data_IF_051750378261
#
_entry.id   IF_051750378261
#
_cell.length_a   1.000
_cell.length_b   1.000
_cell.length_c   1.000
_cell.angle_alpha   90.00
_cell.angle_beta   90.00
_cell.angle_gamma   90.00
#
_symmetry.space_group_name_H-M   'P 1'
#
loop_
_entity.id
_entity.type
_entity.pdbx_description
1 polymer ?
#
# COMPACT_ATOMS: atom_id res chain seq x y z
N UNK A 1 -4.24 -41.40 18.44
CA UNK A 1 -5.08 -42.38 17.35
C UNK A 1 -2.96 -41.31 16.56
N UNK A 2 -2.70 -43.09 16.21
CA UNK A 2 -1.55 -42.86 15.59
C UNK A 2 -0.87 -42.03 14.60
N UNK A 3 0.20 -40.91 14.68
CA UNK A 3 1.06 -40.60 13.39
C UNK A 3 2.16 -41.51 13.01
N UNK A 4 1.76 -41.82 11.57
CA UNK A 4 3.06 -43.05 11.53
C UNK A 4 3.47 -42.49 9.94
N UNK A 5 4.68 -42.15 10.32
CA UNK A 5 5.44 -41.55 9.42
C UNK A 5 5.82 -41.98 7.92
N UNK A 6 5.31 -42.21 6.73
CA UNK A 6 5.66 -42.63 6.14
C UNK A 6 6.95 -42.09 5.23
N UNK A 7 7.99 -43.61 4.30
CA UNK A 7 8.93 -43.32 3.89
C UNK A 7 9.47 -42.98 3.16
N UNK A 8 10.90 -42.14 3.12
CA UNK A 8 11.79 -41.73 1.58
C UNK A 8 12.08 -42.58 0.64
N UNK A 9 11.64 -43.05 -0.01
CA UNK A 9 11.99 -43.53 -1.32
C UNK A 9 13.25 -42.58 -2.59
N UNK A 10 13.67 -42.97 -2.65
CA UNK A 10 15.30 -42.18 -3.35
C UNK A 10 15.01 -43.79 -4.56
N UNK A 11 15.21 -42.76 -6.03
CA UNK A 11 14.44 -43.38 -7.49
C UNK A 11 15.98 -42.55 -8.02
N UNK A 12 16.84 -43.05 -8.26
CA UNK A 12 17.93 -42.11 -9.47
C UNK A 12 17.75 -42.83 -10.41
N UNK A 13 17.22 -41.87 -11.60
CA UNK A 13 17.71 -41.74 -12.99
C UNK A 13 18.38 -40.28 -13.66
N UNK A 14 19.74 -40.39 -13.68
CA UNK A 14 20.04 -39.09 -14.39
C UNK A 14 19.74 -39.00 -15.89
N UNK A 15 19.13 -37.85 -16.04
CA UNK A 15 19.56 -36.91 -17.43
C UNK A 15 18.78 -35.48 -17.40
N UNK A 16 20.21 -34.51 -18.25
CA UNK A 16 20.38 -33.37 -17.68
C UNK A 16 19.31 -32.22 -17.53
N UNK A 17 20.14 -30.95 -16.94
CA UNK A 17 19.45 -29.47 -16.27
C UNK A 17 18.34 -29.33 -15.49
N UNK A 18 19.28 -28.13 -14.54
CA UNK A 18 18.86 -26.93 -13.74
C UNK A 18 17.79 -28.02 -12.86
N UNK A 19 18.48 -28.14 -11.29
CA UNK A 19 17.87 -28.62 -10.06
C UNK A 19 17.28 -26.74 -9.60
N UNK A 20 15.86 -27.53 -9.88
CA UNK A 20 14.19 -26.34 -9.39
C UNK A 20 14.35 -27.41 -8.58
N UNK A 21 14.93 -26.40 -6.86
CA UNK A 21 14.18 -26.79 -5.56
C UNK A 21 12.76 -26.09 -5.15
N UNK A 22 11.68 -26.80 -6.16
CA UNK A 22 10.16 -26.90 -5.71
C UNK A 22 10.02 -27.14 -4.61
N UNK A 23 9.41 -26.30 -3.48
CA UNK A 23 9.13 -26.35 -1.93
C UNK A 23 7.79 -27.32 -2.15
N UNK A 24 8.19 -28.87 -2.05
CA UNK A 24 6.23 -29.55 -2.81
C UNK A 24 5.92 -29.61 -1.16
N UNK A 25 5.14 -29.27 -0.58
CA UNK A 25 4.24 -29.40 0.46
C UNK A 25 2.85 -29.80 0.04
N UNK A 26 3.03 -31.37 0.18
CA UNK A 26 1.47 -31.56 -0.22
C UNK A 26 0.28 -31.81 1.33
N UNK A 27 -1.05 -31.92 0.83
CA UNK A 27 -1.78 -31.73 1.95
C UNK A 27 -2.94 -32.43 1.76
N UNK A 28 -3.29 -33.59 2.79
CA UNK A 28 -4.53 -33.97 2.96
C UNK A 28 -5.64 -33.60 3.33
N UNK A 29 -6.66 -32.95 2.12
CA UNK A 29 -7.67 -32.08 2.99
C UNK A 29 -8.62 -33.34 2.82
N UNK A 30 -9.99 -32.82 3.62
CA UNK A 30 -11.08 -33.64 3.56
C UNK A 30 -12.47 -32.59 3.63
N UNK A 31 -12.90 -32.21 2.35
CA UNK A 31 -14.13 -31.80 1.91
C UNK A 31 -14.95 -32.28 1.91
N UNK A 32 -15.75 -32.23 2.38
CA UNK A 32 -17.51 -33.10 2.20
C UNK A 32 -17.57 -34.68 2.37
N UNK A 33 -16.30 -34.98 3.26
CA UNK A 33 -15.79 -36.42 3.42
C UNK A 33 -15.23 -36.93 2.18
N UNK A 34 -14.92 -36.31 1.39
CA UNK A 34 -13.69 -36.74 -0.20
C UNK A 34 -12.51 -36.28 0.69
N UNK A 35 -11.45 -37.38 0.86
CA UNK A 35 -10.45 -36.94 0.88
C UNK A 35 -9.28 -36.41 -0.12
N UNK A 36 -8.89 -35.16 -0.23
CA UNK A 36 -8.51 -34.35 -1.94
C UNK A 36 -6.86 -34.67 -1.52
N UNK A 37 -5.95 -34.81 -1.85
CA UNK A 37 -4.61 -34.68 -2.00
C UNK A 37 -3.97 -33.44 -2.72
N UNK A 38 -3.76 -32.45 -2.30
CA UNK A 38 -2.82 -31.14 -2.47
C UNK A 38 -1.69 -31.30 -2.83
N UNK A 39 -1.38 -31.51 -4.01
CA UNK A 39 0.10 -31.31 -4.18
C UNK A 39 0.30 -29.92 -4.51
N UNK A 40 1.05 -29.17 -3.82
CA UNK A 40 1.84 -27.84 -4.38
C UNK A 40 0.92 -26.94 -4.52
N UNK A 41 0.43 -26.06 -2.94
CA UNK A 41 -0.54 -25.19 -2.41
C UNK A 41 -0.26 -24.16 -3.52
N UNK A 42 1.61 -23.30 -3.57
CA UNK A 42 1.28 -22.50 -4.77
C UNK A 42 0.74 -22.36 -5.40
N UNK A 43 0.46 -23.89 -6.46
CA UNK A 43 -0.21 -24.26 -7.96
C UNK A 43 -1.54 -23.88 -8.11
N UNK A 44 -2.16 -23.26 -6.41
CA UNK A 44 -3.80 -22.92 -6.83
C UNK A 44 -3.87 -21.45 -6.15
N UNK A 45 -3.14 -21.30 -5.80
CA UNK A 45 -3.05 -19.41 -5.27
C UNK A 45 -3.27 -18.69 -6.90
N UNK A 46 -4.12 -18.42 -6.98
CA UNK A 46 -4.44 -16.98 -7.50
C UNK A 46 -4.81 -16.03 -7.52
N UNK A 47 -4.54 -15.48 -6.18
CA UNK A 47 -4.73 -14.24 -5.52
C UNK A 47 -3.65 -13.87 -3.90
N UNK A 48 -2.84 -12.76 -4.33
CA UNK A 48 -2.25 -12.59 -2.52
C UNK A 48 -2.81 -10.76 -2.62
N UNK A 49 -3.27 -10.77 -1.59
CA UNK A 49 -3.28 -9.27 -1.36
C UNK A 49 -3.06 -8.93 0.20
N UNK A 50 -1.43 -8.34 0.14
CA UNK A 50 -0.92 -8.12 1.43
C UNK A 50 -0.81 -6.65 1.29
N UNK A 51 -1.70 -5.78 0.54
CA UNK A 51 -2.01 -4.02 0.57
C UNK A 51 -2.08 -3.76 2.14
N UNK A 52 -1.59 -2.65 2.79
CA UNK A 52 -1.95 -1.66 3.57
C UNK A 52 -1.69 -2.51 4.78
N UNK A 53 0.24 -2.43 5.20
CA UNK A 53 0.83 -3.30 6.03
C UNK A 53 2.49 -2.59 5.78
N UNK A 54 3.03 -2.84 7.06
CA UNK A 54 4.14 -2.30 7.23
C UNK A 54 5.61 -2.99 6.41
N UNK A 55 5.51 -4.05 5.37
CA UNK A 55 6.10 -5.22 5.11
C UNK A 55 7.17 -4.03 4.51
N UNK A 56 8.52 -4.35 4.58
CA UNK A 56 9.73 -3.75 4.37
C UNK A 56 10.93 -4.53 3.67
N UNK A 57 11.88 -4.33 2.99
CA UNK A 57 12.86 -4.87 2.80
C UNK A 57 12.29 -5.26 0.72
N UNK A 58 12.99 -6.01 0.32
CA UNK A 58 13.14 -6.21 -1.19
C UNK A 58 11.93 -7.04 -1.63
N UNK A 59 11.42 -7.14 -2.65
CA UNK A 59 10.52 -7.82 -3.56
C UNK A 59 11.24 -9.65 -3.58
N UNK A 60 11.03 -10.42 -3.20
CA UNK A 60 12.22 -11.77 -3.28
C UNK A 60 11.86 -12.33 -4.92
N UNK A 61 12.94 -12.36 -5.59
CA UNK A 61 12.96 -13.01 -6.79
C UNK A 61 11.86 -14.21 -7.53
N UNK A 62 11.88 -15.27 -6.05
CA UNK A 62 11.01 -16.15 -6.10
C UNK A 62 9.78 -15.76 -6.24
N UNK A 63 8.83 -14.67 -5.96
CA UNK A 63 7.74 -14.34 -6.05
C UNK A 63 7.27 -14.91 -7.65
N UNK A 64 8.50 -14.84 -9.09
CA UNK A 64 7.87 -15.14 -9.83
C UNK A 64 7.57 -16.74 -10.11
N UNK A 65 7.94 -17.42 -9.26
CA UNK A 65 7.67 -18.88 -9.07
C UNK A 65 6.15 -19.48 -8.62
N UNK A 66 5.34 -18.26 -8.93
CA UNK A 66 3.87 -18.02 -8.05
C UNK A 66 3.20 -17.83 -9.93
N UNK A 67 3.63 -19.14 -10.92
CA UNK A 67 2.98 -19.21 -12.41
C UNK A 67 1.76 -19.11 -12.62
N UNK A 68 0.98 -19.87 -11.60
CA UNK A 68 -0.43 -19.50 -10.98
C UNK A 68 -1.43 -18.40 -10.99
N UNK A 69 -0.54 -17.53 -10.18
CA UNK A 69 -1.05 -16.29 -9.73
C UNK A 69 -1.58 -15.15 -10.77
N UNK A 70 -2.77 -14.90 -10.40
CA UNK A 70 -3.70 -13.99 -11.13
C UNK A 70 -3.52 -12.69 -10.56
N UNK A 71 -3.60 -12.53 -8.94
CA UNK A 71 -3.88 -11.03 -8.68
C UNK A 71 -2.20 -11.28 -7.65
N UNK A 72 -1.49 -9.73 -7.81
CA UNK A 72 -0.80 -9.88 -6.28
C UNK A 72 -0.81 -7.91 -6.13
N UNK A 73 -1.49 -8.18 -5.10
CA UNK A 73 -1.40 -6.53 -4.51
C UNK A 73 -0.19 -6.23 -3.44
N UNK A 74 0.84 -5.99 -3.58
CA UNK A 74 1.78 -5.21 -2.58
C UNK A 74 1.40 -3.59 -2.07
N UNK A 75 0.77 -3.40 -2.59
CA UNK A 75 0.62 -1.76 -2.31
C UNK A 75 0.32 -1.35 -0.95
N UNK A 76 0.88 -0.01 -0.77
CA UNK A 76 0.77 0.99 0.53
C UNK A 76 1.60 -0.11 1.82
N UNK A 77 3.19 -0.59 1.41
CA UNK A 77 3.95 -0.88 2.44
C UNK A 77 4.89 -0.03 2.00
N UNK A 78 6.13 -0.84 2.65
CA UNK A 78 7.42 0.01 2.67
C UNK A 78 8.82 -0.63 1.93
N UNK A 79 7.72 -1.33 1.07
CA UNK A 79 9.27 -2.48 0.23
C UNK A 79 9.92 -1.50 -0.19
N UNK A 80 11.05 -1.82 -0.59
CA UNK A 80 12.58 -1.15 -1.44
C UNK A 80 13.02 -1.74 -2.47
N UNK A 81 14.18 -1.51 -2.74
CA UNK A 81 14.33 -2.48 -3.98
C UNK A 81 14.26 -2.24 -5.32
N UNK A 82 14.55 -2.95 -6.25
CA UNK A 82 14.06 -3.43 -7.75
C UNK A 82 12.48 -4.31 -7.47
N UNK A 83 11.95 -3.85 -8.45
CA UNK A 83 11.56 -4.52 -9.02
C UNK A 83 11.55 -6.04 -9.58
N UNK A 84 11.66 -7.31 -9.04
CA UNK A 84 12.15 -8.56 -10.09
C UNK A 84 11.92 -8.59 -11.30
N UNK A 85 12.90 -9.43 -11.90
CA UNK A 85 12.44 -9.59 -13.48
C UNK A 85 11.81 -10.81 -13.95
N UNK A 86 11.94 -11.86 -12.48
CA UNK A 86 11.25 -12.78 -12.24
C UNK A 86 9.81 -12.83 -12.57
N UNK A 87 9.12 -11.56 -11.86
CA UNK A 87 7.34 -11.07 -12.67
C UNK A 87 7.47 -11.55 -13.61
N UNK A 88 8.09 -11.36 -14.77
CA UNK A 88 7.61 -11.28 -15.97
C UNK A 88 7.45 -12.78 -16.33
N UNK A 89 7.80 -14.14 -15.64
CA UNK A 89 6.95 -15.46 -15.69
C UNK A 89 6.01 -15.97 -15.63
N UNK A 90 5.30 -14.94 -14.62
CA UNK A 90 4.00 -15.07 -13.96
C UNK A 90 3.02 -15.02 -15.03
N UNK A 91 2.52 -16.18 -16.30
CA UNK A 91 2.17 -15.82 -17.19
C UNK A 91 0.68 -15.32 -17.20
N UNK A 92 0.10 -16.08 -15.88
CA UNK A 92 -1.36 -16.11 -15.80
C UNK A 92 -2.04 -14.32 -15.11
N UNK A 93 -1.04 -13.45 -14.44
CA UNK A 93 -1.02 -12.56 -13.89
C UNK A 93 -1.71 -11.77 -14.64
N UNK A 94 -2.92 -11.25 -14.06
CA UNK A 94 -3.97 -10.19 -14.97
C UNK A 94 -3.61 -9.11 -14.14
N UNK A 95 -3.65 -8.71 -12.61
CA UNK A 95 -3.41 -7.58 -11.80
C UNK A 95 -2.52 -7.46 -11.09
N UNK A 96 -1.45 -6.47 -11.41
CA UNK A 96 -0.29 -6.49 -10.56
C UNK A 96 -0.50 -4.63 -9.79
N UNK A 97 -0.71 -4.69 -8.45
CA UNK A 97 -0.48 -3.46 -7.64
C UNK A 97 0.31 -3.25 -6.62
N UNK A 98 1.49 -2.34 -6.92
CA UNK A 98 2.93 -1.74 -6.33
C UNK A 98 2.80 -0.69 -5.72
N UNK A 99 1.56 0.16 -5.98
CA UNK A 99 1.71 1.64 -5.56
C UNK A 99 2.30 2.04 -4.15
N UNK A 100 2.56 3.04 -3.64
CA UNK A 100 2.63 3.67 -2.76
C UNK A 100 3.80 2.68 -1.71
N UNK A 101 4.73 2.48 -2.50
CA UNK A 101 5.92 1.43 -1.31
C UNK A 101 7.22 2.72 -1.97
N UNK A 102 8.75 1.68 -1.30
CA UNK A 102 9.61 2.93 -1.89
C UNK A 102 10.54 1.84 -2.75
N UNK A 103 9.93 1.11 -4.13
CA UNK A 103 10.93 0.44 -5.15
C UNK A 103 11.43 1.88 -5.93
N UNK A 104 12.72 1.40 -6.10
CA UNK A 104 13.27 2.44 -7.01
C UNK A 104 14.24 1.47 -8.26
N UNK A 105 14.46 2.08 -9.04
CA UNK A 105 15.63 1.21 -10.23
C UNK A 105 14.08 1.05 -11.29
N UNK A 106 14.80 0.79 -12.74
CA UNK A 106 14.16 0.51 -13.83
C UNK A 106 12.94 -0.95 -13.73
N UNK A 107 11.94 -0.27 -14.26
CA UNK A 107 10.64 -1.25 -14.65
C UNK A 107 11.18 -2.26 -15.75
N UNK A 108 11.39 -3.67 -15.52
CA UNK A 108 11.58 -4.79 -15.91
C UNK A 108 10.90 -5.09 -17.27
N UNK A 109 11.81 -4.63 -18.27
CA UNK A 109 11.35 -5.19 -19.93
C UNK A 109 10.41 -6.20 -19.82
N UNK A 110 10.68 -7.65 -18.94
CA UNK A 110 9.93 -8.58 -18.84
C UNK A 110 8.14 -8.41 -18.23
N UNK A 111 8.33 -6.94 -17.69
CA UNK A 111 6.60 -7.15 -17.35
C UNK A 111 6.24 -7.34 -18.66
N UNK A 112 6.77 -6.83 -20.11
CA UNK A 112 6.27 -6.97 -21.19
C UNK A 112 5.60 -8.13 -21.69
N UNK A 113 5.94 -9.34 -21.23
CA UNK A 113 6.11 -10.24 -21.59
C UNK A 113 4.68 -10.98 -20.94
N UNK A 114 3.78 -10.47 -20.02
CA UNK A 114 2.81 -10.65 -19.47
C UNK A 114 1.42 -10.68 -20.26
N UNK A 115 0.59 -11.50 -20.93
CA UNK A 115 -0.13 -11.35 -21.58
C UNK A 115 -1.98 -10.92 -21.43
N UNK A 116 -1.57 -11.55 -20.31
CA UNK A 116 -3.32 -11.40 -19.34
C UNK A 116 -2.88 -9.87 -18.80
N UNK A 117 -2.02 -9.31 -18.17
CA UNK A 117 -2.22 -7.95 -17.19
C UNK A 117 -3.16 -7.02 -17.74
N UNK A 118 -4.04 -6.94 -17.42
CA UNK A 118 -5.07 -6.08 -17.60
C UNK A 118 -5.03 -4.44 -16.70
N UNK A 119 -4.43 -5.02 -15.61
CA UNK A 119 -4.56 -3.82 -14.50
C UNK A 119 -2.90 -3.70 -13.73
N UNK A 120 -2.19 -2.66 -14.01
CA UNK A 120 -0.71 -2.49 -13.74
C UNK A 120 -1.07 -0.54 -12.56
N UNK A 121 -0.65 -1.35 -11.48
CA UNK A 121 -0.53 0.43 -10.99
C UNK A 121 1.13 0.25 -10.18
N UNK A 122 1.64 1.63 -10.34
CA UNK A 122 3.12 1.44 -10.31
C UNK A 122 3.28 2.88 -9.53
N UNK A 123 2.64 3.69 -9.13
CA UNK A 123 2.16 5.35 -8.38
C UNK A 123 2.99 5.18 -7.56
N UNK A 124 3.53 6.40 -7.07
CA UNK A 124 3.78 6.73 -6.47
C UNK A 124 4.94 5.61 -5.51
N UNK A 125 6.20 5.65 -6.69
CA UNK A 125 7.73 5.11 -6.24
C UNK A 125 8.47 5.96 -6.55
N UNK A 126 9.78 5.60 -6.22
CA UNK A 126 11.16 5.75 -6.72
C UNK A 126 11.74 5.54 -8.12
N UNK A 127 10.88 4.90 -8.82
CA UNK A 127 11.09 4.68 -10.11
C UNK A 127 11.87 5.44 -11.34
N UNK A 128 12.65 4.50 -12.00
CA UNK A 128 13.68 5.65 -12.82
C UNK A 128 13.28 4.74 -14.52
N UNK A 129 14.37 5.46 -15.33
CA UNK A 129 14.73 5.20 -16.86
C UNK A 129 13.09 5.41 -17.83
N UNK A 130 12.99 4.18 -18.99
CA UNK A 130 12.19 4.66 -19.93
C UNK A 130 11.31 3.69 -19.42
N UNK A 131 9.85 3.74 -19.46
CA UNK A 131 8.46 2.78 -19.36
C UNK A 131 8.82 1.95 -20.21
N UNK A 132 8.58 0.58 -20.28
CA UNK A 132 9.20 -0.64 -20.90
C UNK A 132 7.74 -0.59 -22.34
N UNK A 133 8.04 -0.43 -23.59
CA UNK A 133 6.90 -1.03 -24.66
C UNK A 133 6.91 -2.13 -24.77
N UNK A 134 5.33 -2.64 -24.65
CA UNK A 134 5.65 -4.42 -25.42
C UNK A 134 4.10 -4.30 -25.11
N UNK A 135 3.20 -5.72 -25.98
CA UNK A 135 2.21 -6.07 -25.67
C UNK A 135 0.95 -5.40 -24.94
N UNK A 136 0.66 -5.77 -23.73
CA UNK A 136 -0.19 -5.60 -23.09
C UNK A 136 0.37 -4.04 -22.07
N UNK A 137 1.66 -3.94 -21.97
CA UNK A 137 1.73 -2.50 -21.53
C UNK A 137 1.71 -1.19 -22.61
N UNK A 138 1.16 -1.28 -23.61
CA UNK A 138 0.80 -0.49 -24.79
C UNK A 138 -0.70 -0.13 -24.62
N UNK A 139 -1.35 -1.05 -23.88
CA UNK A 139 -3.12 -0.88 -23.60
C UNK A 139 -3.18 -0.33 -22.61
N UNK A 140 -2.63 0.20 -21.70
CA UNK A 140 -2.63 0.70 -20.47
C UNK A 140 -1.74 2.00 -20.79
N UNK A 141 -2.52 2.94 -21.41
CA UNK A 141 -2.43 4.63 -21.88
C UNK A 141 -2.45 5.49 -20.36
N UNK A 142 -3.18 4.77 -19.44
CA UNK A 142 -3.20 5.80 -18.40
C UNK A 142 -1.67 6.21 -17.86
N UNK A 143 -1.51 7.53 -17.18
CA UNK A 143 -0.52 8.32 -17.15
C UNK A 143 -0.47 8.41 -15.42
N UNK A 144 -1.86 7.86 -14.94
CA UNK A 144 -1.78 7.32 -13.55
C UNK A 144 -1.23 6.31 -13.20
N UNK A 145 -1.29 5.55 -13.72
CA UNK A 145 -0.63 4.19 -13.12
C UNK A 145 0.72 4.49 -13.03
N UNK A 146 1.91 5.49 -13.30
CA UNK A 146 3.34 5.70 -12.69
C UNK A 146 3.65 7.40 -12.65
N UNK A 147 2.37 7.77 -12.09
CA UNK A 147 2.29 9.30 -11.73
C UNK A 147 3.34 8.88 -10.10
N UNK A 148 3.87 9.83 -10.09
CA UNK A 148 4.71 10.16 -8.12
C UNK A 148 6.06 9.52 -8.54
N UNK A 149 6.25 9.16 -9.88
CA UNK A 149 7.83 8.73 -9.69
C UNK A 149 8.24 9.37 -10.55
N UNK A 150 9.50 10.41 -10.13
CA UNK A 150 10.14 11.22 -10.49
C UNK A 150 11.13 11.06 -11.76
N UNK A 151 11.60 10.06 -11.58
CA UNK A 151 13.04 9.38 -12.49
C UNK A 151 12.40 8.41 -13.89
N UNK A 152 11.47 8.53 -13.96
CA UNK A 152 10.38 7.73 -15.06
C UNK A 152 10.60 8.80 -16.22
N UNK A 153 10.36 8.08 -17.51
CA UNK A 153 10.35 9.01 -18.42
C UNK A 153 9.52 7.86 -19.90
N UNK A 154 9.28 8.54 -21.02
CA UNK A 154 8.59 8.24 -22.19
C UNK A 154 7.16 7.65 -21.99
N UNK A 155 6.63 7.53 -22.75
CA UNK A 155 5.16 7.13 -23.29
C UNK A 155 4.68 6.36 -22.16
N UNK A 156 4.07 6.43 -21.35
CA UNK A 156 2.54 7.68 -21.56
C UNK A 156 2.18 8.78 -20.71
N UNK A 157 4.30 8.76 -19.93
CA UNK A 157 4.20 10.20 -19.20
C UNK A 157 4.80 11.31 -20.51
N UNK A 158 4.94 12.46 -19.91
CA UNK A 158 4.52 13.67 -20.91
C UNK A 158 6.50 13.62 -20.84
N UNK A 159 7.68 13.00 -20.38
CA UNK A 159 8.97 13.00 -19.74
C UNK A 159 9.39 12.68 -20.92
N UNK A 160 10.33 13.15 -21.60
CA UNK A 160 11.19 12.55 -22.87
C UNK A 160 12.83 12.21 -22.56
N UNK A 161 12.77 10.41 -22.67
CA UNK A 161 13.87 10.00 -22.17
C UNK A 161 15.21 10.21 -23.23
N UNK A 162 15.32 11.39 -23.00
CA UNK A 162 16.77 12.13 -24.16
C UNK A 162 17.89 11.94 -23.54
N UNK A 163 18.58 11.06 -23.91
CA UNK A 163 20.36 11.63 -23.18
C UNK A 163 21.09 12.09 -23.94
N UNK A 164 21.32 13.66 -23.05
CA UNK A 164 22.27 14.38 -22.78
C UNK A 164 21.74 15.78 -22.49
N UNK A 165 21.22 15.42 -21.04
CA UNK A 165 21.53 16.67 -20.34
C UNK A 165 21.94 16.26 -18.64
N UNK A 166 23.44 17.29 -18.94
CA UNK A 166 24.46 17.02 -18.16
C UNK A 166 23.51 17.76 -16.88
N UNK A 167 23.20 17.37 -15.45
CA UNK A 167 22.87 18.00 -14.72
C UNK A 167 23.02 19.68 -14.51
N UNK A 168 22.01 20.64 -14.83
CA UNK A 168 21.98 21.74 -14.11
C UNK A 168 20.59 21.83 -14.73
N UNK A 169 19.55 22.28 -14.29
CA UNK A 169 18.36 23.16 -14.41
C UNK A 169 17.97 22.78 -15.80
N UNK A 170 16.57 21.64 -15.94
CA UNK A 170 14.81 22.19 -16.26
C UNK A 170 14.17 22.12 -15.41
N UNK A 171 13.98 23.54 -14.91
CA UNK A 171 12.72 23.86 -14.49
C UNK A 171 11.63 22.98 -15.06
N UNK A 172 11.32 22.20 -13.93
CA UNK A 172 9.49 21.71 -14.01
C UNK A 172 9.64 21.50 -12.22
N UNK A 173 9.49 23.04 -11.42
CA UNK A 173 9.52 22.98 -10.18
C UNK A 173 8.99 23.70 -9.38
N UNK A 174 7.79 24.59 -10.02
CA UNK A 174 7.07 25.87 -9.67
C UNK A 174 5.76 25.27 -9.53
N UNK A 175 5.23 24.00 -10.12
CA UNK A 175 4.08 23.90 -9.48
C UNK A 175 3.75 23.16 -8.24
N UNK A 176 5.09 21.89 -7.97
CA UNK A 176 4.88 20.63 -7.19
C UNK A 176 5.10 21.25 -5.89
N UNK A 177 6.21 21.54 -6.02
CA UNK A 177 7.33 22.54 -4.77
C UNK A 177 6.58 23.53 -4.37
N UNK A 178 5.60 24.05 -5.25
CA UNK A 178 4.19 25.76 -4.33
C UNK A 178 3.40 24.57 -3.89
N UNK A 179 3.24 23.46 -4.00
CA UNK A 179 1.94 22.89 -3.82
C UNK A 179 2.40 22.09 -2.34
N UNK A 180 3.16 21.68 -2.30
CA UNK A 180 4.21 20.50 -1.30
C UNK A 180 4.16 22.23 -0.19
N UNK A 181 5.13 22.90 -0.50
CA UNK A 181 5.38 24.24 0.01
C UNK A 181 4.02 24.84 1.07
N UNK A 182 3.26 24.66 0.19
CA UNK A 182 1.85 25.14 1.03
C UNK A 182 1.11 24.29 2.10
N UNK A 183 1.15 22.89 1.59
CA UNK A 183 0.80 22.51 2.05
C UNK A 183 1.91 22.23 3.65
N UNK A 184 3.06 22.35 3.57
CA UNK A 184 4.04 22.20 4.75
C UNK A 184 3.84 23.84 5.69
N UNK A 185 3.30 24.88 5.01
CA UNK A 185 3.50 25.66 5.46
C UNK A 185 1.95 26.19 6.63
N UNK A 186 0.74 25.54 5.64
CA UNK A 186 -0.46 25.26 6.49
C UNK A 186 -0.16 24.16 7.12
N UNK A 187 0.50 23.30 7.68
CA UNK A 187 0.98 22.06 8.70
C UNK A 187 1.89 23.14 9.57
N UNK A 188 2.68 23.43 9.45
CA UNK A 188 4.02 24.67 10.59
C UNK A 188 2.86 25.31 11.09
N UNK A 189 1.72 26.35 10.48
CA UNK A 189 1.16 27.42 11.33
C UNK A 189 -0.32 26.92 12.09
N UNK A 190 -0.81 25.33 11.54
CA UNK A 190 -1.55 24.45 12.55
C UNK A 190 -1.08 24.02 13.61
N UNK A 191 0.32 23.98 13.86
CA UNK A 191 0.64 23.52 14.46
C UNK A 191 1.28 24.24 15.71
N UNK A 192 1.65 25.16 15.15
CA UNK A 192 2.13 26.59 16.07
C UNK A 192 1.00 27.51 16.75
N UNK A 193 -0.34 26.97 15.94
CA UNK A 193 -1.75 27.85 16.54
C UNK A 193 -1.68 26.56 17.22
N UNK A 194 -2.21 25.44 17.17
CA UNK A 194 -2.25 24.79 18.67
C UNK A 194 -1.07 24.89 20.08
N UNK A 195 0.08 24.83 19.42
CA UNK A 195 0.85 25.11 20.50
C UNK A 195 1.04 26.63 21.00
N UNK A 196 0.63 27.37 20.73
CA UNK A 196 0.42 28.68 21.30
C UNK A 196 -1.04 29.34 21.81
N UNK A 197 -1.86 28.41 21.44
CA UNK A 197 -3.16 28.33 22.06
C UNK A 197 -3.45 27.96 23.31
N UNK A 198 -2.90 25.96 23.05
CA UNK A 198 -2.36 25.14 24.52
C UNK A 198 -1.47 26.12 25.76
N UNK A 199 -0.56 26.80 25.09
CA UNK A 199 -0.12 27.47 26.40
C UNK A 199 -0.87 28.35 26.68
N UNK A 200 -1.28 29.41 25.57
CA UNK A 200 -1.66 30.53 26.47
C UNK A 200 -2.85 30.31 27.29
N UNK A 201 -4.26 29.12 27.16
CA UNK A 201 -4.73 28.57 28.07
C UNK A 201 -4.59 28.65 29.33
N UNK A 202 -3.60 27.15 29.33
CA UNK A 202 -2.64 26.78 29.98
C UNK A 202 -2.06 27.69 31.01
N UNK A 203 -1.30 28.37 30.31
CA UNK A 203 -0.65 29.66 30.95
C UNK A 203 -1.51 30.60 31.64
N UNK A 204 -2.94 30.98 31.11
CA UNK A 204 -3.54 31.91 32.04
C UNK A 204 -4.47 31.17 33.12
N UNK A 205 -4.40 29.72 33.43
CA UNK A 205 -5.13 28.97 34.22
C UNK A 205 -4.00 28.78 35.60
N UNK A 206 -2.64 28.71 34.71
CA UNK A 206 -1.73 28.72 36.03
C UNK A 206 -1.48 29.44 36.55
N UNK A 207 -1.56 30.98 35.93
CA UNK A 207 -0.86 32.29 36.29
C UNK A 207 -2.31 32.61 36.93
N UNK A 208 -3.39 32.60 37.14
CA UNK A 208 -4.17 33.71 38.20
C UNK A 208 -5.31 32.60 38.62
N UNK A 209 -4.99 32.39 39.84
CA UNK A 209 -6.10 31.41 40.88
C UNK A 209 -7.41 32.60 40.64
N UNK A 210 -7.67 33.59 40.37
CA UNK A 210 -9.10 34.19 39.78
C UNK A 210 -9.65 33.51 38.62
N UNK A 211 -8.93 33.44 37.91
CA UNK A 211 -9.14 32.93 36.56
C UNK A 211 -9.66 31.50 36.40
N UNK A 212 -8.82 30.75 37.57
CA UNK A 212 -9.07 29.31 37.63
C UNK A 212 -10.64 29.26 38.19
N UNK A 213 -10.77 30.03 39.05
CA UNK A 213 -12.01 29.92 40.03
C UNK A 213 -13.39 30.29 38.49
N UNK A 214 -13.52 31.68 38.23
CA UNK A 214 -14.24 32.06 37.02
C UNK A 214 -14.27 31.05 35.80
N UNK A 215 -13.42 29.81 35.66
CA UNK A 215 -13.55 29.15 34.70
C UNK A 215 -14.28 28.03 34.85
N UNK A 216 -13.93 27.14 36.07
CA UNK A 216 -14.50 26.20 36.83
C UNK A 216 -15.98 26.78 36.40
N UNK A 217 -16.32 27.80 37.43
CA UNK A 217 -18.12 28.07 37.91
C UNK A 217 -18.58 28.49 36.40
N UNK A 218 -17.93 28.96 35.72
CA UNK A 218 -18.78 28.70 33.89
C UNK A 218 -19.22 27.75 33.41
N UNK A 219 -18.05 26.56 33.69
CA UNK A 219 -18.37 24.94 32.77
C UNK A 219 -19.33 24.73 34.00
N UNK A 220 -19.09 24.62 35.24
CA UNK A 220 -20.03 24.17 36.36
C UNK A 220 -21.16 24.61 35.83
N UNK A 221 -21.73 26.06 35.53
CA UNK A 221 -22.89 26.59 34.99
C UNK A 221 -23.72 26.49 33.66
N UNK A 222 -22.43 25.93 32.76
CA UNK A 222 -22.83 25.39 31.55
C UNK A 222 -23.43 23.70 31.45
N UNK A 223 -22.82 23.34 32.59
CA UNK A 223 -23.11 21.64 32.86
C UNK A 223 -24.28 21.80 33.36
N UNK A 224 -24.63 22.22 34.36
CA UNK A 224 -26.20 22.48 34.96
C UNK A 224 -27.20 22.67 33.76
N UNK A 225 -26.90 23.93 32.91
CA UNK A 225 -28.03 24.27 31.93
C UNK A 225 -28.21 23.25 30.94
N UNK A 226 -27.29 22.63 30.59
CA UNK A 226 -27.13 21.51 29.70
C UNK A 226 -27.88 20.21 30.68
N UNK A 227 -27.85 19.74 31.65
CA UNK A 227 -28.66 18.99 32.44
C UNK A 227 -30.20 19.52 32.46
N UNK A 228 -30.59 20.30 32.98
CA UNK A 228 -32.08 20.54 33.12
C UNK A 228 -32.29 20.43 31.25
N UNK A 229 -31.66 20.71 30.45
CA UNK A 229 -32.39 21.04 28.75
C UNK A 229 -32.27 19.99 28.70
N UNK A 230 -31.58 18.49 28.76
CA UNK A 230 -31.55 17.38 28.70
C UNK A 230 -32.89 16.90 29.24
N UNK A 231 -33.00 17.07 30.57
CA UNK A 231 -33.50 16.15 31.45
C UNK A 231 -34.85 16.89 30.92
N UNK A 232 -35.54 17.91 30.74
CA UNK A 232 -36.58 18.72 29.91
C UNK A 232 -36.75 18.31 29.03
N UNK A 233 -35.94 17.49 28.56
CA UNK A 233 -35.90 17.36 26.82
C UNK A 233 -36.78 15.86 26.56
N UNK A 234 -35.98 14.69 27.64
CA UNK A 234 -36.35 13.63 28.13
C UNK A 234 -37.75 13.15 28.88
N UNK A 235 -38.17 14.40 29.83
CA UNK A 235 -39.59 14.31 30.01
C UNK A 235 -40.49 14.57 29.33
N UNK A 236 -40.39 15.61 28.17
CA UNK A 236 -41.50 15.94 27.17
C UNK A 236 -41.22 14.67 26.34
N UNK A 237 -40.00 13.60 25.62
CA UNK A 237 -40.08 12.69 25.33
C UNK A 237 -40.77 11.77 25.82
N UNK A 238 -40.56 11.18 26.66
CA UNK A 238 -41.72 10.67 27.47
C UNK A 238 -43.16 10.72 27.76
N UNK A 239 -43.26 12.23 28.05
CA UNK A 239 -44.85 12.52 28.21
C UNK A 239 -45.47 11.47 26.49
N UNK A 240 -44.29 12.05 25.78
CA UNK A 240 -45.00 12.01 24.42
C UNK A 240 -45.40 10.74 23.52
N UNK A 241 -44.72 9.39 24.70
CA UNK A 241 -44.70 7.84 24.03
C UNK A 241 -45.43 7.11 25.31
N UNK A 242 -46.09 8.04 26.22
CA UNK A 242 -46.43 7.31 26.97
C UNK A 242 -47.81 7.54 27.19
N UNK A 243 -48.62 8.33 26.36
CA UNK A 243 -50.28 8.41 26.20
C UNK A 243 -51.00 7.47 24.66
#
# INVERSE_FOLDING_TARGET
MALQKGGKTKGTEELEQGTFFGFSASFLFVIKGAERLFSNILDLMESIDLSDNNLFGEIPDEIGDLWALQNLNLSRNHLSGNIPENIGKMKSLESLDLRMNNLSGTIPQSLSALTYLNHLNLSYNNLSGPIPTGNQLQTLPDPSIYIGNPYLCGPPTTKNCSTNESVHDLSEGTADRFDKFERLWLSVSVILGFITGFWAICGALLISKSFRYGYFNLIDTMYDRLYVAVALTHARLMRRWGN
#
